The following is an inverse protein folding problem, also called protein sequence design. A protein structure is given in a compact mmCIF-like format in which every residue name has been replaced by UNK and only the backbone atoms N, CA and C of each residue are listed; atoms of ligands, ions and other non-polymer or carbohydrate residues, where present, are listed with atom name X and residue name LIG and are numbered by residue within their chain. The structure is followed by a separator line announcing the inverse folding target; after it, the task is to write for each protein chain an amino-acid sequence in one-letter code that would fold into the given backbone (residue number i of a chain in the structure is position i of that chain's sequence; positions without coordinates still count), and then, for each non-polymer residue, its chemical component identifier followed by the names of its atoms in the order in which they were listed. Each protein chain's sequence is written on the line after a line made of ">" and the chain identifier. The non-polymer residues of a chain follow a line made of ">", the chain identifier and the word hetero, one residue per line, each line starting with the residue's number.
data_IF_961207278650
#
_entry.id   IF_961207278650
#
_cell.length_a   1.000
_cell.length_b   1.000
_cell.length_c   1.000
_cell.angle_alpha   90.00
_cell.angle_beta   90.00
_cell.angle_gamma   90.00
#
_symmetry.space_group_name_H-M   'P 1'
#
loop_
_entity.id
_entity.type
_entity.pdbx_description
1 polymer ?
#
# COMPACT_ATOMS: atom_id res chain seq x y z
N UNK A 1 -4.05 29.47 -59.01
CA UNK A 1 -3.46 27.94 -58.77
C UNK A 1 -2.29 28.15 -58.22
N UNK A 2 -1.79 27.87 -57.02
CA UNK A 2 -2.29 27.48 -55.54
C UNK A 2 -1.44 28.29 -54.87
N UNK A 3 -2.32 27.97 -53.40
CA UNK A 3 -2.36 27.59 -52.32
C UNK A 3 -1.82 27.70 -51.35
N UNK A 4 -1.52 28.71 -50.39
CA UNK A 4 -1.46 29.01 -49.08
C UNK A 4 -1.11 27.39 -48.06
N UNK A 5 0.32 27.23 -47.98
CA UNK A 5 0.48 26.03 -47.00
C UNK A 5 0.43 26.89 -45.50
N UNK A 6 -0.97 26.75 -44.59
CA UNK A 6 -1.06 26.74 -43.36
C UNK A 6 -0.28 25.50 -42.97
N UNK A 7 0.91 25.48 -42.07
CA UNK A 7 1.32 24.56 -41.00
C UNK A 7 0.59 24.58 -40.25
N UNK A 8 -0.55 23.57 -39.95
CA UNK A 8 -0.80 23.38 -38.94
C UNK A 8 -0.26 22.98 -37.89
N UNK A 9 0.18 23.69 -36.59
CA UNK A 9 0.76 23.54 -35.40
C UNK A 9 -0.70 22.23 -34.72
N UNK A 10 -0.16 21.28 -34.57
CA UNK A 10 -0.48 20.21 -33.73
C UNK A 10 -0.08 20.92 -32.59
N UNK A 11 -0.45 21.60 -31.75
CA UNK A 11 -0.53 21.51 -29.98
C UNK A 11 -0.64 20.13 -29.54
N UNK A 12 -0.13 19.49 -29.08
CA UNK A 12 -0.29 18.39 -27.98
C UNK A 12 -0.34 18.78 -27.19
N UNK A 13 -1.71 18.56 -26.71
CA UNK A 13 -2.31 19.14 -25.56
C UNK A 13 -1.37 17.71 -24.65
N UNK A 14 -0.48 18.20 -24.28
CA UNK A 14 0.23 16.96 -22.59
C UNK A 14 -1.13 17.02 -21.75
N UNK A 15 -1.81 16.00 -22.10
CA UNK A 15 -2.48 15.94 -20.50
C UNK A 15 -1.55 15.81 -19.54
N UNK A 16 -0.99 16.55 -18.98
CA UNK A 16 -0.36 16.26 -17.59
C UNK A 16 -1.62 15.93 -16.43
N UNK A 17 -1.31 14.55 -16.41
CA UNK A 17 -2.48 13.72 -15.51
C UNK A 17 -1.36 14.24 -14.13
N UNK A 18 -2.56 14.85 -13.78
CA UNK A 18 -2.14 15.46 -12.06
C UNK A 18 -2.11 13.84 -11.32
N UNK A 19 -0.99 13.50 -11.07
CA UNK A 19 -0.30 12.44 -10.27
C UNK A 19 -0.86 13.05 -8.67
N UNK A 20 -2.06 12.86 -8.40
CA UNK A 20 -2.65 13.19 -7.18
C UNK A 20 -1.23 12.69 -5.63
N UNK A 21 -0.17 13.61 -5.79
CA UNK A 21 1.05 13.47 -4.87
C UNK A 21 0.11 14.12 -3.76
N UNK A 22 -0.68 13.24 -3.53
CA UNK A 22 -1.05 13.39 -1.90
C UNK A 22 -0.47 12.52 -0.91
N UNK A 23 0.69 12.51 0.25
CA UNK A 23 0.83 11.92 0.92
C UNK A 23 2.39 11.41 0.99
N UNK A 24 3.37 12.17 1.52
CA UNK A 24 4.32 12.01 2.08
C UNK A 24 4.50 10.53 2.44
N UNK A 25 4.67 9.72 1.35
CA UNK A 25 4.74 8.27 1.82
C UNK A 25 6.30 7.24 2.09
N UNK A 26 6.48 6.85 2.65
CA UNK A 26 8.16 6.54 2.43
C UNK A 26 8.40 5.33 1.77
N UNK A 27 9.61 4.68 1.14
CA UNK A 27 9.97 3.85 0.56
C UNK A 27 9.02 2.69 0.36
N UNK A 28 8.65 2.66 -1.30
CA UNK A 28 7.39 1.89 -1.69
C UNK A 28 8.40 0.36 -1.27
N UNK A 29 7.69 -0.66 -0.73
CA UNK A 29 8.40 -1.78 -0.28
C UNK A 29 7.75 -2.84 -1.55
N UNK A 30 6.57 -2.74 -1.59
CA UNK A 30 5.85 -3.47 -2.84
C UNK A 30 4.13 -3.30 -3.27
N UNK A 31 4.34 -3.37 -4.35
CA UNK A 31 2.84 -3.10 -5.49
C UNK A 31 2.09 -4.31 -5.86
N UNK A 32 0.94 -4.41 -5.30
CA UNK A 32 -0.10 -5.79 -5.87
C UNK A 32 -1.15 -5.11 -6.20
N UNK A 33 -1.46 -5.84 -7.79
CA UNK A 33 -2.35 -5.19 -8.08
C UNK A 33 -3.65 -6.38 -8.26
N UNK A 34 -4.91 -5.75 -8.24
CA UNK A 34 -6.29 -6.86 -8.79
C UNK A 34 -6.82 -5.74 -9.88
N UNK A 35 -8.19 -6.83 -10.24
CA UNK A 35 -9.26 -5.81 -11.20
C UNK A 35 -9.46 -4.75 -11.02
N UNK A 36 -9.92 -3.99 -9.97
CA UNK A 36 -10.04 -2.80 -8.99
C UNK A 36 -9.29 -2.43 -8.47
N UNK A 37 -8.77 -2.48 -7.76
CA UNK A 37 -8.09 -1.85 -6.94
C UNK A 37 -6.15 -2.50 -6.82
N UNK A 38 -5.52 -0.64 -7.00
CA UNK A 38 -3.44 -1.01 -6.39
C UNK A 38 -3.40 -0.83 -4.64
N UNK A 39 -2.51 -2.08 -4.49
CA UNK A 39 -1.92 -2.11 -3.16
C UNK A 39 -0.92 -1.97 -3.28
N UNK A 40 -0.40 -0.69 -2.40
CA UNK A 40 1.08 -0.40 -2.29
C UNK A 40 1.15 0.04 -0.50
N UNK A 41 2.63 -0.66 -0.28
CA UNK A 41 3.37 -0.73 0.51
C UNK A 41 3.90 -0.09 1.08
N UNK A 42 4.27 1.01 1.90
CA UNK A 42 5.39 1.90 2.16
C UNK A 42 5.61 1.88 3.09
N UNK A 43 7.34 1.41 3.16
CA UNK A 43 8.14 1.45 4.51
C UNK A 43 8.36 2.85 4.63
N UNK A 44 7.80 3.60 6.13
CA UNK A 44 8.27 4.78 6.80
C UNK A 44 9.66 4.74 7.54
N UNK A 45 10.29 5.94 8.27
CA UNK A 45 11.26 6.20 9.08
C UNK A 45 10.67 7.29 9.65
N UNK A 46 10.39 6.93 10.93
CA UNK A 46 9.87 8.23 11.81
C UNK A 46 10.59 8.65 12.36
N UNK A 47 11.77 8.78 12.27
CA UNK A 47 13.08 9.36 12.73
C UNK A 47 13.38 8.40 14.19
N UNK A 48 12.79 9.14 15.57
CA UNK A 48 13.19 9.05 16.63
C UNK A 48 11.71 7.99 17.28
N UNK A 49 11.05 8.36 16.31
CA UNK A 49 9.39 7.44 16.60
C UNK A 49 9.73 5.76 16.50
N UNK A 50 11.01 5.24 15.40
CA UNK A 50 11.07 4.26 15.10
C UNK A 50 10.76 3.87 13.39
N UNK A 51 9.90 3.04 12.80
CA UNK A 51 9.62 2.48 12.09
C UNK A 51 8.04 2.52 11.94
N UNK A 52 7.46 2.50 10.58
CA UNK A 52 6.15 2.10 10.32
C UNK A 52 6.03 1.55 8.76
N UNK A 53 4.69 0.78 8.49
CA UNK A 53 4.01 0.82 7.17
C UNK A 53 3.11 0.83 6.72
N UNK A 54 2.79 1.77 5.62
CA UNK A 54 1.62 1.99 5.48
C UNK A 54 1.32 1.49 4.26
N UNK A 55 0.05 0.46 4.79
CA UNK A 55 -0.41 -0.08 3.80
C UNK A 55 -1.55 0.75 2.77
N UNK A 56 -1.57 1.27 1.75
CA UNK A 56 -2.94 2.13 0.27
C UNK A 56 -3.30 1.38 -0.30
N UNK A 57 -4.49 1.84 -0.44
CA UNK A 57 -5.21 1.12 -1.63
C UNK A 57 -5.98 2.12 -2.23
N UNK A 58 -5.95 1.71 -3.50
CA UNK A 58 -6.26 2.82 -4.37
C UNK A 58 -6.83 2.39 -5.59
N UNK A 59 -8.48 2.82 -5.51
CA UNK A 59 -9.06 2.19 -7.33
C UNK A 59 -8.61 2.90 -8.23
N UNK A 60 -7.70 1.99 -9.15
CA UNK A 60 -7.24 2.28 -10.23
C UNK A 60 -8.14 3.22 -11.25
N UNK A 61 -9.50 2.94 -11.43
CA UNK A 61 -9.85 3.59 -12.40
C UNK A 61 -10.55 4.79 -11.84
N UNK A 62 -10.40 5.23 -10.71
CA UNK A 62 -11.22 6.19 -10.27
C UNK A 62 -9.79 7.09 -9.76
N UNK A 63 -8.95 6.95 -9.61
CA UNK A 63 -7.64 7.32 -9.11
C UNK A 63 -7.77 7.71 -7.52
N UNK A 64 -8.46 6.72 -7.09
CA UNK A 64 -9.01 7.60 -5.11
C UNK A 64 -8.59 6.69 -4.13
N UNK A 65 -7.90 6.95 -3.17
CA UNK A 65 -7.59 6.56 -1.96
C UNK A 65 -8.99 5.90 -1.34
N UNK A 66 -8.91 4.76 -1.07
CA UNK A 66 -10.15 3.68 -0.96
C UNK A 66 -9.83 3.48 0.64
N UNK A 67 -8.61 3.15 0.97
CA UNK A 67 -8.03 2.92 2.36
C UNK A 67 -6.72 2.86 2.64
N UNK A 68 -6.35 3.56 3.72
CA UNK A 68 -5.24 3.70 4.28
C UNK A 68 -5.17 2.98 5.91
N UNK A 69 -4.03 1.94 5.95
CA UNK A 69 -3.72 1.34 7.38
C UNK A 69 -2.33 1.57 7.83
N UNK A 70 -1.70 1.56 8.91
CA UNK A 70 -0.61 1.83 9.46
C UNK A 70 -0.41 0.93 10.37
N UNK A 71 0.98 0.28 9.68
CA UNK A 71 1.38 -0.77 10.28
C UNK A 71 2.42 -0.58 11.06
N UNK A 72 2.84 -1.57 12.27
CA UNK A 72 3.47 -1.75 13.12
C UNK A 72 5.14 -2.49 12.17
N UNK A 73 5.79 -1.50 11.92
CA UNK A 73 7.07 -2.38 11.57
C UNK A 73 8.25 -2.11 12.45
N UNK A 74 9.57 -2.78 11.56
CA UNK A 74 10.81 -2.34 12.30
C UNK A 74 11.80 -2.78 11.30
N UNK A 75 12.94 -2.23 11.23
CA UNK A 75 13.97 -2.76 10.39
C UNK A 75 13.69 -4.29 9.83
N UNK A 76 13.82 -5.02 10.49
CA UNK A 76 14.28 -6.62 10.18
C UNK A 76 12.74 -6.86 9.90
N UNK A 77 11.49 -6.28 10.44
CA UNK A 77 10.24 -7.07 10.33
C UNK A 77 9.35 -6.38 9.74
N UNK A 78 9.45 -6.29 8.53
CA UNK A 78 8.44 -5.49 7.64
C UNK A 78 7.13 -6.03 7.39
N UNK A 79 6.22 -5.70 7.29
CA UNK A 79 4.77 -6.79 6.76
C UNK A 79 5.08 -6.85 4.97
N UNK A 80 4.92 -7.71 4.82
CA UNK A 80 4.37 -8.22 3.01
C UNK A 80 3.15 -8.39 2.86
N UNK A 81 2.43 -7.96 1.42
CA UNK A 81 1.45 -8.94 0.96
C UNK A 81 1.58 -10.20 0.62
N UNK A 82 0.67 -11.17 1.00
CA UNK A 82 0.98 -12.58 0.36
C UNK A 82 0.16 -12.73 -0.67
N UNK A 83 -0.79 -12.45 -0.83
CA UNK A 83 -1.90 -12.54 -1.69
C UNK A 83 -3.28 -12.13 -1.17
N UNK A 84 -4.09 -11.55 -2.17
CA UNK A 84 -5.60 -10.42 -1.91
C UNK A 84 -6.35 -11.89 -2.77
N UNK A 85 -7.58 -12.20 -1.84
CA UNK A 85 -8.53 -13.15 -2.28
C UNK A 85 -10.02 -12.54 -1.80
N UNK A 86 -10.91 -10.88 -3.19
CA UNK A 86 -11.92 -10.90 -3.24
C UNK A 86 -11.42 -9.20 -2.15
N UNK A 87 -12.30 -9.35 -0.98
CA UNK A 87 -11.81 -8.18 -0.03
C UNK A 87 -11.12 -8.49 1.05
N UNK A 88 -10.45 -10.02 1.24
CA UNK A 88 -9.77 -10.14 2.29
C UNK A 88 -7.95 -10.20 1.72
N UNK A 89 -7.33 -9.18 2.60
CA UNK A 89 -5.69 -9.09 2.12
C UNK A 89 -5.11 -10.02 3.32
N UNK A 90 -4.09 -10.72 2.94
CA UNK A 90 -3.38 -12.00 3.97
C UNK A 90 -2.22 -10.92 3.87
N UNK A 91 -1.65 -11.02 4.91
CA UNK A 91 -0.64 -9.95 5.00
C UNK A 91 0.61 -11.25 6.11
N UNK A 92 2.02 -11.17 6.00
CA UNK A 92 2.73 -11.86 6.87
C UNK A 92 3.75 -10.57 7.55
N UNK A 93 4.37 -11.09 8.34
CA UNK A 93 5.21 -10.66 9.16
C UNK A 93 6.65 -11.92 9.86
N UNK A 94 8.12 -11.14 9.69
CA UNK A 94 8.75 -12.40 9.62
C UNK A 94 9.52 -11.81 11.49
N UNK A 95 8.44 -11.76 12.15
CA UNK A 95 8.61 -11.78 13.72
C UNK A 95 9.78 -12.73 14.55
N UNK A 96 10.62 -12.45 15.08
CA UNK A 96 11.69 -13.72 15.53
C UNK A 96 11.15 -14.71 16.75
N UNK A 97 9.72 -14.96 16.17
CA UNK A 97 8.89 -15.74 17.44
C UNK A 97 8.30 -16.73 16.49
N UNK A 98 7.92 -17.48 17.44
CA UNK A 98 6.89 -19.11 16.55
C UNK A 98 6.04 -18.42 15.61
N UNK A 99 6.13 -19.43 14.76
CA UNK A 99 4.62 -19.03 13.30
C UNK A 99 3.28 -19.30 14.52
N UNK A 100 2.43 -18.07 14.32
CA UNK A 100 1.48 -17.76 14.72
C UNK A 100 0.15 -16.79 14.15
N UNK A 101 -0.94 -17.04 14.12
CA UNK A 101 -2.00 -15.63 13.33
C UNK A 101 -1.59 -14.57 14.53
N UNK A 102 -1.76 -13.47 14.14
CA UNK A 102 -1.26 -12.10 14.43
C UNK A 102 -2.69 -11.30 14.74
N UNK A 103 -2.86 -11.02 16.09
CA UNK A 103 -4.22 -10.12 15.76
C UNK A 103 -3.78 -8.75 15.15
N UNK A 104 -5.26 -8.45 14.69
CA UNK A 104 -5.25 -7.08 14.15
C UNK A 104 -4.40 -5.82 14.98
N UNK A 105 -5.22 -6.03 16.39
CA UNK A 105 -4.70 -5.01 17.40
C UNK A 105 -2.94 -4.85 18.01
N UNK A 106 -2.15 -5.75 17.42
CA UNK A 106 -0.61 -6.42 17.65
C UNK A 106 -0.12 -5.48 16.92
N UNK A 107 -0.63 -5.53 15.52
CA UNK A 107 0.38 -5.19 14.17
C UNK A 107 -0.04 -3.48 13.67
N UNK A 108 -1.51 -3.05 13.37
CA UNK A 108 -2.25 -2.30 13.36
C UNK A 108 -2.30 -1.01 14.52
N UNK A 109 -1.68 0.05 13.80
CA UNK A 109 -1.35 1.48 14.72
C UNK A 109 -2.46 2.34 14.36
N UNK A 110 -2.33 3.41 15.41
CA UNK A 110 -2.68 4.93 14.83
C UNK A 110 -4.70 4.53 14.62
N UNK A 111 -5.30 5.78 13.94
CA UNK A 111 -6.84 5.39 14.27
C UNK A 111 -7.61 4.48 14.03
N UNK A 112 -6.85 3.11 13.07
CA UNK A 112 -7.20 2.31 12.79
C UNK A 112 -7.65 0.83 13.31
N UNK A 113 -7.05 1.04 14.69
CA UNK A 113 -6.96 0.55 15.73
C UNK A 113 -7.71 0.33 16.41
N UNK A 114 -8.89 2.03 16.66
CA UNK A 114 -10.21 2.56 17.21
C UNK A 114 -11.05 1.92 16.32
N UNK A 115 -10.91 2.20 15.68
CA UNK A 115 -12.05 2.29 13.95
C UNK A 115 -12.04 1.01 12.71
N UNK A 116 -11.63 0.22 13.51
CA UNK A 116 -11.81 -0.97 12.51
C UNK A 116 -13.01 -1.21 11.81
N UNK A 117 -14.16 -0.96 12.76
CA UNK A 117 -15.56 -1.26 11.93
C UNK A 117 -15.29 -0.40 10.67
N UNK A 118 -15.08 0.47 10.10
CA UNK A 118 -15.08 1.23 8.99
C UNK A 118 -14.22 0.46 7.84
N UNK A 119 -13.40 -0.56 8.37
CA UNK A 119 -12.28 -0.84 7.00
C UNK A 119 -13.30 -1.26 5.66
N UNK A 120 -12.68 -1.26 4.59
CA UNK A 120 -13.89 -2.11 3.43
C UNK A 120 -12.91 -3.38 3.32
N UNK A 121 -11.81 -3.75 3.48
CA UNK A 121 -10.77 -5.11 3.10
C UNK A 121 -10.84 -5.61 4.70
N UNK A 122 -10.75 -6.64 4.79
CA UNK A 122 -10.47 -7.71 5.62
C UNK A 122 -9.24 -8.23 5.94
N UNK A 123 -8.43 -8.18 6.63
CA UNK A 123 -6.67 -8.10 6.79
C UNK A 123 -6.70 -9.61 7.79
N UNK A 124 -5.83 -10.23 7.30
CA UNK A 124 -5.55 -11.55 7.97
C UNK A 124 -4.08 -11.59 8.39
N UNK A 125 -3.69 -11.35 9.67
CA UNK A 125 -1.69 -11.27 9.87
C UNK A 125 -1.28 -12.73 10.21
N UNK A 126 -0.41 -12.74 9.89
CA UNK A 126 0.33 -14.18 9.92
C UNK A 126 1.61 -13.93 10.49
N UNK A 127 2.60 -14.11 11.55
CA UNK A 127 3.68 -14.10 11.80
C UNK A 127 4.61 -15.29 10.75
N UNK A 128 5.25 -15.17 9.85
CA UNK A 128 6.21 -16.54 9.37
C UNK A 128 7.48 -16.52 9.57
N UNK A 129 8.08 -17.20 10.61
CA UNK A 129 9.23 -16.98 11.15
C UNK A 129 10.22 -17.86 10.11
N UNK A 130 11.51 -17.45 9.79
CA UNK A 130 12.74 -17.66 9.34
C UNK A 130 13.23 -18.76 10.25
N UNK A 131 13.10 -18.70 11.53
CA UNK A 131 13.23 -19.66 12.52
C UNK A 131 13.51 -21.24 11.67
N UNK A 132 14.42 -21.63 10.98
CA UNK A 132 15.26 -22.56 10.54
C UNK A 132 14.89 -23.87 11.73
N UNK A 133 13.33 -24.88 11.49
CA UNK A 133 13.51 -25.58 12.66
C UNK A 133 14.82 -26.70 12.16
N UNK A 134 15.50 -26.27 13.20
CA UNK A 134 16.94 -27.22 13.60
C UNK A 134 16.64 -28.14 14.92
#
# INVERSE_FOLDING_TARGET
>A
MGGKYLKLISIALVVSCNQISLHKKGKITQIVKNKDYTFEMHFINEGQFGYSSNLIIIDFKKNQLIEEIALRSDLDNMPYIDSIKGNIVYMSYNFRVENADLKFKDVVLGDKLINNKNLIFTYKFTNKSLVNPH
#
